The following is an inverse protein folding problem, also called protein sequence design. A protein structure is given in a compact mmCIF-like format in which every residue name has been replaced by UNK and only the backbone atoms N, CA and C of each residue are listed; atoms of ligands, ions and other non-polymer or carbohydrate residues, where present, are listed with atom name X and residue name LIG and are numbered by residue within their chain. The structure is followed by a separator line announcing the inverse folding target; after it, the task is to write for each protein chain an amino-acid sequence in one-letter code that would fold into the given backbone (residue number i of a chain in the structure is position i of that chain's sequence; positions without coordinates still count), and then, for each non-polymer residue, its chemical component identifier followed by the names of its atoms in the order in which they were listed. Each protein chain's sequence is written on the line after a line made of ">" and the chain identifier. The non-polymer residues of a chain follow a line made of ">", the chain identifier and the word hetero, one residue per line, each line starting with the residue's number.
data_IF_074509398165
#
_entry.id   IF_074509398165
#
_cell.length_a   1.000
_cell.length_b   1.000
_cell.length_c   1.000
_cell.angle_alpha   90.00
_cell.angle_beta   90.00
_cell.angle_gamma   90.00
#
_symmetry.space_group_name_H-M   'P 1'
#
loop_
_entity.id
_entity.type
_entity.pdbx_description
1 polymer ?
#
# COMPACT_ATOMS: atom_id res chain seq x y z
N UNK A 1 27.63 16.59 0.18
CA UNK A 1 26.34 16.85 -0.69
C UNK A 1 25.27 15.70 0.21
N UNK A 2 24.33 16.33 0.51
CA UNK A 2 23.28 15.20 1.23
C UNK A 2 22.54 14.76 0.07
N UNK A 3 21.63 13.80 0.66
CA UNK A 3 20.92 12.68 -0.19
C UNK A 3 19.73 13.74 -1.38
N UNK A 4 19.10 14.58 0.01
CA UNK A 4 18.38 15.56 -0.83
C UNK A 4 19.10 17.01 -1.70
N UNK A 5 20.19 17.00 -1.75
CA UNK A 5 20.20 18.06 -3.04
C UNK A 5 20.83 17.25 -4.21
N UNK A 6 21.65 15.84 -3.50
CA UNK A 6 21.94 14.95 -4.72
C UNK A 6 20.27 14.62 -5.62
N UNK A 7 19.21 13.81 -4.40
CA UNK A 7 18.48 13.49 -5.54
C UNK A 7 17.56 14.73 -6.55
N UNK A 8 17.78 16.07 -6.02
CA UNK A 8 17.55 17.30 -6.54
C UNK A 8 17.92 17.61 -7.72
N UNK A 9 19.43 17.49 -7.63
CA UNK A 9 19.88 17.64 -8.98
C UNK A 9 20.01 16.21 -9.92
N UNK A 10 19.69 15.27 -9.64
CA UNK A 10 19.12 13.96 -10.58
C UNK A 10 17.99 14.02 -11.15
N UNK A 11 16.49 14.81 -10.15
CA UNK A 11 15.68 14.95 -10.94
C UNK A 11 15.99 16.49 -12.56
N UNK A 12 16.53 17.25 -11.89
CA UNK A 12 16.95 17.83 -12.93
C UNK A 12 17.73 17.21 -14.24
N UNK A 13 18.65 16.35 -13.81
CA UNK A 13 19.39 15.84 -15.33
C UNK A 13 18.50 14.48 -15.73
N UNK A 14 17.40 13.95 -14.97
CA UNK A 14 16.30 12.77 -15.42
C UNK A 14 15.43 13.73 -16.28
N UNK A 15 15.11 14.78 -16.00
CA UNK A 15 13.96 15.97 -16.65
C UNK A 15 12.18 14.39 -16.47
N UNK A 16 12.56 13.51 -15.83
CA UNK A 16 11.18 12.73 -15.50
C UNK A 16 11.86 11.26 -15.10
N UNK A 17 11.03 10.54 -14.76
CA UNK A 17 11.81 8.95 -14.15
C UNK A 17 11.30 7.97 -15.39
N UNK A 18 10.39 8.13 -16.05
CA UNK A 18 9.35 7.51 -17.22
C UNK A 18 9.65 7.59 -19.22
N UNK A 19 9.42 7.01 -19.68
CA UNK A 19 9.37 7.50 -20.86
C UNK A 19 8.28 6.14 -21.27
N UNK A 20 7.92 6.85 -22.55
CA UNK A 20 6.67 5.99 -23.66
C UNK A 20 7.67 5.64 -24.39
N UNK A 21 7.55 4.35 -24.76
CA UNK A 21 8.38 3.52 -26.22
C UNK A 21 7.37 3.08 -26.73
N UNK A 22 7.64 2.77 -28.55
CA UNK A 22 7.08 2.36 -28.86
C UNK A 22 7.33 0.92 -29.25
N UNK A 23 6.62 -0.04 -28.94
CA UNK A 23 6.78 -1.71 -28.95
C UNK A 23 6.57 -2.04 -30.46
N UNK A 24 5.75 -1.42 -31.45
CA UNK A 24 5.73 -2.04 -32.64
C UNK A 24 6.82 -1.65 -33.60
N UNK A 25 7.16 -1.62 -34.28
CA UNK A 25 8.05 -1.20 -35.42
C UNK A 25 7.76 -0.81 -36.58
N UNK A 26 8.23 0.97 -36.76
CA UNK A 26 7.65 1.64 -37.85
C UNK A 26 8.77 2.48 -38.49
N UNK A 27 9.48 1.44 -39.01
CA UNK A 27 10.48 1.62 -39.87
C UNK A 27 10.43 1.60 -41.56
N UNK A 28 9.14 1.41 -41.63
CA UNK A 28 9.12 0.44 -43.43
C UNK A 28 7.24 1.24 -43.32
N UNK A 29 7.28 1.52 -45.08
CA UNK A 29 5.77 1.89 -45.20
C UNK A 29 4.90 0.46 -44.44
N UNK A 30 5.34 -1.10 -44.77
CA UNK A 30 4.42 -1.41 -44.60
C UNK A 30 4.05 -2.14 -42.75
N UNK A 31 5.09 -1.32 -42.18
CA UNK A 31 5.28 -1.21 -40.66
C UNK A 31 3.96 -0.29 -40.52
N UNK A 32 4.07 0.91 -41.07
CA UNK A 32 3.42 2.01 -40.77
C UNK A 32 1.87 1.56 -41.09
N UNK A 33 1.83 0.89 -42.39
CA UNK A 33 0.18 -0.07 -42.44
C UNK A 33 -0.23 -0.68 -41.75
N UNK A 34 0.49 -1.42 -41.20
CA UNK A 34 0.20 -2.77 -39.74
C UNK A 34 -0.07 -1.63 -38.90
N UNK A 35 0.58 -1.07 -38.31
CA UNK A 35 0.39 -0.54 -36.73
C UNK A 35 -0.55 0.89 -36.88
N UNK A 36 -0.62 1.53 -38.24
CA UNK A 36 -1.91 2.27 -38.28
C UNK A 36 -2.41 2.08 -39.30
N UNK A 37 -2.76 3.11 -40.23
CA UNK A 37 -4.14 3.17 -41.06
C UNK A 37 -3.05 2.50 -42.36
N UNK A 38 -3.62 1.43 -43.20
CA UNK A 38 -4.95 1.57 -42.90
C UNK A 38 -5.12 -0.10 -41.85
N UNK A 39 -4.17 -1.01 -41.55
CA UNK A 39 -4.29 -2.43 -40.60
C UNK A 39 -4.96 -1.94 -39.32
N UNK A 40 -4.78 -0.98 -38.88
CA UNK A 40 -5.38 -1.27 -37.43
C UNK A 40 -6.51 -0.70 -37.37
N UNK A 41 -7.60 -0.31 -38.13
CA UNK A 41 -9.07 -1.05 -38.37
C UNK A 41 -9.79 -2.36 -37.92
N UNK A 42 -8.76 -3.96 -38.37
CA UNK A 42 -9.03 -4.44 -38.03
C UNK A 42 -8.92 -4.96 -36.28
N UNK A 43 -7.89 -4.74 -35.72
CA UNK A 43 -8.30 -4.90 -34.20
C UNK A 43 -9.33 -3.95 -33.54
N UNK A 44 -9.54 -2.91 -34.48
CA UNK A 44 -10.61 -2.10 -33.89
C UNK A 44 -11.91 -2.84 -34.28
N UNK A 45 -11.89 -3.13 -35.13
CA UNK A 45 -13.33 -4.17 -35.35
C UNK A 45 -13.61 -4.75 -34.38
N UNK A 46 -12.63 -5.89 -34.57
CA UNK A 46 -12.34 -6.97 -32.83
C UNK A 46 -12.71 -6.71 -31.86
N UNK A 47 -12.41 -5.12 -31.31
CA UNK A 47 -12.86 -4.70 -30.16
C UNK A 47 -14.08 -4.65 -29.82
N UNK A 48 -14.87 -3.82 -30.70
CA UNK A 48 -16.00 -3.78 -31.33
C UNK A 48 -17.05 -4.72 -31.18
N UNK A 49 -16.74 -5.86 -31.71
CA UNK A 49 -17.47 -7.50 -31.18
C UNK A 49 -17.41 -7.88 -29.96
N UNK A 50 -16.32 -7.65 -29.22
CA UNK A 50 -15.92 -8.27 -28.24
C UNK A 50 -14.85 -7.60 -27.29
N UNK A 51 -15.52 -6.67 -26.42
CA UNK A 51 -14.19 -5.97 -25.89
C UNK A 51 -13.44 -6.73 -25.14
N UNK A 52 -13.46 -7.72 -24.70
CA UNK A 52 -12.53 -8.39 -24.19
C UNK A 52 -11.21 -8.55 -24.66
N UNK A 53 -11.39 -8.18 -26.05
CA UNK A 53 -10.47 -8.47 -27.03
C UNK A 53 -9.21 -7.10 -26.92
N UNK A 54 -10.16 -6.12 -25.79
CA UNK A 54 -9.01 -5.17 -25.32
C UNK A 54 -7.86 -5.59 -24.70
N UNK A 55 -7.80 -6.88 -23.77
CA UNK A 55 -7.11 -7.19 -23.02
C UNK A 55 -6.06 -7.75 -23.84
N UNK A 56 -6.28 -8.25 -25.30
CA UNK A 56 -5.14 -8.91 -26.03
C UNK A 56 -4.71 -8.13 -27.19
N UNK A 57 -5.38 -7.14 -27.34
CA UNK A 57 -4.82 -6.39 -28.47
C UNK A 57 -4.37 -4.48 -28.12
N UNK A 58 -4.41 -4.64 -27.51
CA UNK A 58 -3.95 -3.66 -26.53
C UNK A 58 -2.94 -3.58 -25.70
N UNK A 59 -2.23 -2.37 -24.93
CA UNK A 59 -1.42 -2.25 -23.75
C UNK A 59 -2.10 -2.30 -22.29
N UNK A 60 -3.73 -1.95 -22.65
CA UNK A 60 -4.65 -2.69 -21.48
C UNK A 60 -4.27 -3.18 -20.32
N UNK A 61 -4.38 -4.74 -21.13
CA UNK A 61 -3.72 -5.74 -20.38
C UNK A 61 -2.42 -5.39 -19.21
N UNK A 62 -1.54 -4.85 -19.15
CA UNK A 62 -0.27 -4.77 -18.54
C UNK A 62 -0.24 -2.88 -18.52
N UNK A 63 -1.17 -1.94 -18.25
CA UNK A 63 -1.22 -0.89 -17.80
C UNK A 63 -2.14 -0.70 -16.46
N UNK A 64 -1.35 0.31 -15.68
CA UNK A 64 -1.95 0.88 -14.59
C UNK A 64 -1.70 2.56 -14.89
N UNK A 65 -3.11 3.11 -14.09
CA UNK A 65 -3.40 4.47 -13.79
C UNK A 65 -2.62 4.19 -11.87
N UNK A 66 -1.66 5.48 -12.11
CA UNK A 66 -0.88 5.81 -11.14
C UNK A 66 -2.24 7.43 -10.54
N UNK A 67 -2.92 7.48 -9.89
CA UNK A 67 -3.81 8.42 -9.73
C UNK A 67 -3.59 9.12 -8.61
N UNK A 68 -3.52 10.76 -7.96
CA UNK A 68 -3.14 11.72 -7.07
C UNK A 68 -4.32 12.38 -6.92
N UNK A 69 -4.68 13.25 -6.17
CA UNK A 69 -4.85 14.29 -6.10
C UNK A 69 -4.13 15.59 -5.71
N UNK A 70 -2.62 14.93 -5.09
CA UNK A 70 -2.09 15.84 -4.32
C UNK A 70 -2.17 15.78 -3.37
N UNK A 71 -3.20 15.64 -2.26
CA UNK A 71 -3.41 16.18 -0.68
C UNK A 71 -2.88 15.85 0.65
N UNK A 72 -1.99 14.32 0.26
CA UNK A 72 -1.51 13.54 1.32
C UNK A 72 0.54 13.08 1.04
N UNK A 73 0.67 14.19 0.10
CA UNK A 73 1.98 13.72 -0.13
C UNK A 73 3.36 13.63 1.23
N UNK A 74 3.65 12.44 0.90
CA UNK A 74 5.30 11.89 1.35
C UNK A 74 5.45 12.28 2.80
N UNK A 75 4.17 12.63 4.01
CA UNK A 75 4.29 13.77 4.89
C UNK A 75 4.59 15.69 4.52
N UNK A 76 4.54 15.86 3.38
CA UNK A 76 4.54 17.32 3.21
C UNK A 76 3.39 17.73 3.22
N UNK A 77 1.97 16.69 3.13
CA UNK A 77 0.67 17.12 2.90
C UNK A 77 -0.03 17.68 2.27
N UNK A 78 -0.81 18.36 1.98
CA UNK A 78 -1.21 19.15 0.28
C UNK A 78 -0.54 20.16 -0.10
N UNK A 79 0.12 19.91 -1.11
CA UNK A 79 1.16 20.50 -1.85
C UNK A 79 0.42 20.97 -3.37
N UNK A 80 -0.58 20.01 -3.90
CA UNK A 80 -0.85 20.41 -4.69
C UNK A 80 -0.88 18.67 -5.55
N UNK A 81 -1.68 18.51 -7.01
CA UNK A 81 -1.43 17.40 -8.10
C UNK A 81 -0.03 17.61 -8.83
N UNK A 82 0.25 18.90 -9.01
CA UNK A 82 1.80 19.05 -9.65
C UNK A 82 2.58 18.92 -8.77
N UNK A 83 2.76 19.02 -8.00
CA UNK A 83 3.78 18.67 -6.49
C UNK A 83 4.17 17.43 -6.51
N UNK A 84 3.31 17.21 -6.54
CA UNK A 84 2.68 15.12 -6.46
C UNK A 84 3.49 14.48 -7.55
N UNK A 85 3.54 14.58 -8.48
CA UNK A 85 4.00 14.28 -10.12
C UNK A 85 5.14 13.42 -9.68
N UNK A 86 6.75 14.30 -9.19
CA UNK A 86 7.66 13.20 -9.00
C UNK A 86 7.41 11.98 -8.25
N UNK A 87 6.58 12.04 -7.07
CA UNK A 87 6.77 11.08 -6.51
C UNK A 87 5.39 9.83 -7.50
N UNK A 88 4.44 10.24 -8.24
CA UNK A 88 4.15 9.64 -9.40
C UNK A 88 4.57 8.43 -10.24
N UNK A 89 5.42 9.39 -10.83
CA UNK A 89 6.14 9.06 -11.48
C UNK A 89 7.54 7.87 -10.48
N UNK A 90 7.83 8.25 -9.65
CA UNK A 90 8.69 7.40 -9.17
C UNK A 90 7.83 5.94 -8.71
N UNK A 91 6.73 5.98 -8.05
CA UNK A 91 5.76 4.72 -8.07
C UNK A 91 5.49 4.31 -9.49
N UNK A 92 5.49 4.90 -10.35
CA UNK A 92 5.54 4.24 -12.14
C UNK A 92 6.74 3.42 -12.67
N UNK A 93 7.77 4.05 -12.20
CA UNK A 93 9.39 3.56 -12.05
C UNK A 93 9.15 1.83 -11.19
N UNK A 94 8.62 2.04 -10.09
CA UNK A 94 8.87 0.79 -9.76
C UNK A 94 7.80 -0.24 -9.90
N UNK A 95 6.92 0.50 -10.28
CA UNK A 95 6.08 -0.84 -10.71
C UNK A 95 6.82 -1.61 -12.27
N UNK A 96 7.27 -0.79 -13.00
CA UNK A 96 7.84 -1.42 -14.20
C UNK A 96 9.33 -1.90 -13.89
N UNK A 97 10.14 -1.84 -12.78
CA UNK A 97 11.42 -2.42 -12.12
C UNK A 97 11.42 -3.78 -11.40
N UNK A 98 10.03 -3.72 -11.27
CA UNK A 98 10.07 -5.07 -9.66
C UNK A 98 8.83 -5.63 -10.66
N UNK A 99 7.62 -5.43 -11.20
CA UNK A 99 6.95 -6.26 -12.10
C UNK A 99 6.83 -6.18 -13.29
N UNK A 100 7.35 -5.29 -13.96
CA UNK A 100 7.12 -5.36 -15.60
C UNK A 100 6.13 -4.81 -15.91
N UNK A 101 5.42 -4.21 -14.74
CA UNK A 101 4.22 -3.48 -14.89
C UNK A 101 4.25 -2.03 -16.08
N UNK A 102 3.58 -1.62 -16.85
CA UNK A 102 3.63 -0.53 -17.40
C UNK A 102 2.47 0.55 -16.86
N UNK A 103 2.96 1.29 -16.45
CA UNK A 103 2.49 2.90 -15.42
C UNK A 103 2.24 3.73 -15.57
N UNK A 104 1.16 4.89 -15.58
CA UNK A 104 1.31 5.92 -16.24
C UNK A 104 0.81 6.68 -14.95
N UNK A 105 1.12 8.17 -14.81
CA UNK A 105 0.85 8.74 -13.57
C UNK A 105 -0.32 10.04 -14.41
N UNK A 106 -1.36 9.76 -13.32
CA UNK A 106 -1.96 11.27 -13.36
C UNK A 106 -3.05 12.13 -12.18
N UNK A 107 -2.68 13.52 -12.64
CA UNK A 107 -2.84 13.96 -11.27
C UNK A 107 -4.03 14.85 -11.65
N UNK A 108 -5.12 14.72 -10.59
CA UNK A 108 -6.40 14.92 -10.76
C UNK A 108 -6.61 16.62 -10.19
N UNK A 109 -6.73 17.63 -10.69
CA UNK A 109 -6.90 19.06 -10.13
C UNK A 109 -8.16 19.37 -9.44
N UNK A 110 -8.65 18.44 -8.81
CA UNK A 110 -9.97 18.73 -8.16
C UNK A 110 -9.32 17.47 -6.41
N UNK A 111 -10.35 18.54 -5.95
CA UNK A 111 -10.31 17.55 -4.47
C UNK A 111 -12.05 17.24 -4.17
N UNK A 112 -13.08 17.25 -5.00
CA UNK A 112 -14.24 16.95 -5.23
C UNK A 112 -14.36 15.37 -5.29
N UNK A 113 -15.16 15.13 -4.87
CA UNK A 113 -15.11 13.83 -4.48
C UNK A 113 -15.63 12.86 -5.91
N UNK A 114 -16.94 13.70 -6.43
CA UNK A 114 -17.69 13.10 -7.78
C UNK A 114 -17.50 13.43 -8.88
N UNK A 115 -16.79 14.60 -8.27
CA UNK A 115 -15.59 14.89 -9.97
C UNK A 115 -14.15 14.26 -9.87
N UNK A 116 -13.44 13.75 -9.06
CA UNK A 116 -12.62 12.35 -8.97
C UNK A 116 -13.02 11.03 -9.63
N UNK A 117 -14.00 10.59 -9.00
CA UNK A 117 -14.58 9.22 -9.44
C UNK A 117 -15.22 9.36 -10.28
N UNK A 118 -15.80 10.21 -11.34
CA UNK A 118 -16.37 10.23 -12.82
C UNK A 118 -15.11 10.42 -13.11
N UNK A 119 -13.89 11.32 -13.28
CA UNK A 119 -12.85 11.40 -13.77
C UNK A 119 -12.16 9.88 -14.22
N UNK A 120 -11.84 9.15 -12.58
CA UNK A 120 -11.18 8.09 -12.77
C UNK A 120 -11.90 7.37 -13.88
N UNK A 121 -13.66 7.12 -13.49
CA UNK A 121 -14.55 6.08 -14.55
C UNK A 121 -14.40 6.35 -15.79
N UNK A 122 -14.39 7.14 -16.36
CA UNK A 122 -14.27 7.83 -17.49
C UNK A 122 -13.16 7.25 -18.13
N UNK A 123 -12.28 7.29 -17.91
CA UNK A 123 -11.00 7.09 -18.38
C UNK A 123 -10.55 5.20 -17.90
N UNK A 124 -10.91 4.71 -17.30
CA UNK A 124 -10.79 3.59 -16.69
C UNK A 124 -10.32 2.55 -18.06
N UNK A 125 -10.92 2.28 -18.78
CA UNK A 125 -11.49 1.49 -19.61
C UNK A 125 -9.88 1.59 -20.58
N UNK A 126 -9.24 2.41 -20.49
CA UNK A 126 -7.69 2.69 -20.80
C UNK A 126 -6.57 1.70 -20.11
N UNK A 127 -7.14 0.97 -19.04
CA UNK A 127 -6.13 0.80 -17.83
C UNK A 127 -6.73 -0.85 -17.58
N UNK A 128 -5.69 -1.82 -17.49
CA UNK A 128 -5.82 -3.08 -16.47
C UNK A 128 -6.37 -3.02 -14.77
N UNK A 129 -5.88 -1.58 -14.37
CA UNK A 129 -6.26 -1.88 -12.77
C UNK A 129 -5.71 -0.02 -12.53
N UNK A 130 -6.36 0.62 -11.49
CA UNK A 130 -5.86 2.03 -10.81
C UNK A 130 -5.33 1.48 -9.51
N UNK A 131 -4.15 2.46 -9.54
CA UNK A 131 -3.57 2.91 -7.85
C UNK A 131 -3.96 4.08 -7.81
N UNK A 132 -4.46 4.16 -6.50
CA UNK A 132 -4.96 5.61 -5.95
C UNK A 132 -3.71 5.73 -4.78
N UNK A 133 -3.02 7.46 -4.80
CA UNK A 133 -2.14 7.50 -4.00
C UNK A 133 -2.12 8.82 -3.45
N UNK A 134 -1.46 8.61 -2.23
CA UNK A 134 -1.33 10.68 -1.63
C UNK A 134 -2.71 10.98 -1.62
N UNK A 135 -3.57 10.33 -1.58
CA UNK A 135 -5.07 10.97 -1.41
C UNK A 135 -5.60 10.96 0.16
N UNK A 136 -5.69 12.41 0.55
CA UNK A 136 -5.86 12.55 2.02
C UNK A 136 -6.96 11.60 2.62
N UNK A 137 -7.44 11.08 3.58
CA UNK A 137 -8.45 10.70 4.41
C UNK A 137 -9.43 12.06 5.18
N UNK A 138 -10.65 11.96 5.14
CA UNK A 138 -11.79 10.76 4.62
C UNK A 138 -11.74 10.55 3.46
N UNK A 139 -11.53 11.18 2.75
CA UNK A 139 -12.09 11.10 0.97
C UNK A 139 -11.88 9.86 0.31
N UNK A 140 -10.35 9.82 0.50
CA UNK A 140 -9.93 8.67 -0.07
C UNK A 140 -10.58 7.22 0.43
N UNK A 141 -11.02 6.83 1.25
CA UNK A 141 -12.16 5.99 1.66
C UNK A 141 -13.14 5.91 0.74
N UNK A 142 -14.14 7.20 0.41
CA UNK A 142 -15.01 7.21 -0.40
C UNK A 142 -15.17 6.97 -1.66
N UNK A 143 -14.00 7.69 -1.99
CA UNK A 143 -13.54 7.58 -3.76
C UNK A 143 -13.12 6.11 -3.96
N UNK A 144 -12.29 5.46 -3.49
CA UNK A 144 -11.88 3.63 -3.48
C UNK A 144 -13.26 3.35 -3.46
N UNK A 145 -13.98 2.90 -2.66
CA UNK A 145 -15.71 2.36 -2.71
C UNK A 145 -16.28 2.89 -3.67
N UNK A 146 -16.63 4.21 -3.90
CA UNK A 146 -17.31 4.12 -5.28
C UNK A 146 -16.68 3.79 -6.19
N UNK A 147 -15.62 3.80 -6.95
CA UNK A 147 -14.66 3.18 -7.87
C UNK A 147 -14.33 1.75 -7.87
N UNK A 148 -14.24 0.93 -6.86
CA UNK A 148 -14.94 -0.40 -6.70
C UNK A 148 -15.84 -0.65 -7.13
N UNK A 149 -17.26 0.17 -6.70
CA UNK A 149 -18.58 -0.17 -7.17
C UNK A 149 -18.99 0.18 -9.11
N UNK A 150 -18.62 0.67 -9.49
CA UNK A 150 -18.79 1.11 -10.45
C UNK A 150 -17.56 1.07 -11.91
N UNK A 151 -16.20 0.25 -11.54
CA UNK A 151 -15.46 0.07 -12.24
C UNK A 151 -15.11 -1.41 -12.58
N UNK A 152 -14.96 -2.17 -13.48
CA UNK A 152 -14.94 -3.62 -13.68
C UNK A 152 -13.50 -4.03 -13.78
N UNK A 153 -12.58 -3.16 -13.15
CA UNK A 153 -10.93 -3.29 -12.99
C UNK A 153 -10.39 -3.07 -11.84
N UNK A 154 -9.31 -3.57 -11.17
CA UNK A 154 -8.72 -3.53 -9.55
C UNK A 154 -8.75 -1.94 -9.28
N UNK A 155 -9.19 -1.55 -7.89
CA UNK A 155 -8.81 -0.23 -7.58
C UNK A 155 -8.44 -0.73 -6.28
N UNK A 156 -7.12 -0.12 -6.05
CA UNK A 156 -6.16 -0.34 -4.84
C UNK A 156 -5.07 0.95 -4.11
N UNK A 157 -6.04 0.81 -3.39
CA UNK A 157 -4.61 2.60 -2.77
C UNK A 157 -3.62 2.03 -1.65
N UNK A 158 -2.47 2.37 -2.29
CA UNK A 158 -1.35 1.70 -1.82
C UNK A 158 -1.30 2.25 -0.21
N UNK A 159 -1.47 3.48 -0.12
CA UNK A 159 -1.50 4.03 1.42
C UNK A 159 -1.85 3.61 2.44
N UNK A 160 -3.00 2.89 2.36
CA UNK A 160 -3.87 2.18 3.34
C UNK A 160 -3.70 0.58 2.79
N UNK A 161 -3.51 -0.20 1.71
CA UNK A 161 -3.81 -1.51 1.49
C UNK A 161 -2.19 -1.86 1.79
N UNK A 162 -1.34 -1.45 0.79
CA UNK A 162 0.38 -1.80 0.59
C UNK A 162 1.09 -1.87 1.71
N UNK A 163 0.11 -0.42 2.78
CA UNK A 163 1.14 -0.52 3.89
C UNK A 163 0.51 -1.21 4.80
N UNK A 164 -0.62 -1.47 5.05
CA UNK A 164 -1.52 -3.03 5.99
C UNK A 164 -0.62 -4.44 5.68
N UNK A 165 -0.34 -4.40 4.38
CA UNK A 165 0.08 -5.59 3.86
C UNK A 165 1.55 -6.51 4.04
N UNK A 166 2.18 -5.09 3.93
CA UNK A 166 3.43 -4.96 4.61
C UNK A 166 3.56 -5.31 5.92
N UNK A 167 2.91 -3.91 6.84
CA UNK A 167 2.62 -4.79 8.01
C UNK A 167 2.35 -5.72 8.51
N UNK A 168 1.43 -6.70 7.67
CA UNK A 168 0.56 -7.90 8.14
C UNK A 168 2.04 -8.78 7.98
N UNK A 169 2.59 -8.89 6.99
CA UNK A 169 3.98 -9.79 6.82
C UNK A 169 5.03 -9.78 7.89
N UNK A 170 5.25 -8.35 8.37
CA UNK A 170 6.70 -8.75 9.27
C UNK A 170 6.24 -8.74 10.40
N UNK A 171 4.80 -7.97 10.70
CA UNK A 171 3.92 -8.61 11.98
C UNK A 171 4.01 -10.47 12.07
N UNK A 172 3.73 -11.13 10.78
CA UNK A 172 3.86 -12.66 11.08
C UNK A 172 5.18 -12.59 11.34
N UNK A 173 5.94 -12.55 10.60
CA UNK A 173 7.19 -13.61 11.05
C UNK A 173 7.81 -12.37 12.22
N UNK A 174 7.75 -11.29 13.06
CA UNK A 174 8.21 -10.75 14.08
C UNK A 174 7.75 -11.39 15.38
N UNK A 175 6.43 -12.05 15.21
CA UNK A 175 5.58 -12.93 16.03
C UNK A 175 6.45 -14.36 16.35
N UNK A 176 6.81 -14.76 15.08
CA UNK A 176 7.85 -16.15 15.12
C UNK A 176 8.60 -16.17 15.91
N UNK A 177 9.59 -14.87 15.84
CA UNK A 177 10.87 -14.67 16.52
C UNK A 177 10.87 -14.53 18.42
N UNK A 178 8.98 -14.29 18.53
CA UNK A 178 9.17 -13.62 19.80
C UNK A 178 8.71 -14.51 20.47
N UNK A 179 8.08 -15.40 19.53
CA UNK A 179 7.24 -16.66 20.04
C UNK A 179 5.65 -16.65 20.98
N UNK A 180 5.30 -15.47 20.38
CA UNK A 180 4.15 -15.31 20.83
C UNK A 180 2.74 -15.52 19.46
N UNK A 181 1.17 -15.27 19.59
CA UNK A 181 0.56 -15.79 18.49
C UNK A 181 -0.58 -14.26 18.32
N UNK A 182 -0.74 -14.21 17.00
CA UNK A 182 -1.42 -12.93 16.47
C UNK A 182 -2.83 -12.57 17.20
N UNK A 183 -3.50 -14.07 17.50
CA UNK A 183 -4.56 -14.26 18.18
C UNK A 183 -4.72 -13.82 19.84
N UNK A 184 -3.30 -13.96 20.54
CA UNK A 184 -3.24 -13.30 21.93
C UNK A 184 -2.53 -12.27 22.37
N UNK A 185 -2.27 -11.75 20.96
CA UNK A 185 -1.37 -10.30 21.24
C UNK A 185 -1.85 -8.92 21.40
N UNK A 186 -1.54 -8.38 22.99
CA UNK A 186 -2.73 -6.63 22.81
C UNK A 186 -1.59 -5.90 21.41
N UNK A 187 -2.47 -4.90 20.83
CA UNK A 187 -1.62 -3.93 20.01
C UNK A 187 -1.99 -3.31 19.91
N UNK A 188 -1.57 -2.04 20.10
CA UNK A 188 -1.96 -0.49 19.58
C UNK A 188 -1.36 -0.02 18.50
N UNK A 189 -2.30 0.29 17.49
CA UNK A 189 -1.95 1.41 16.51
C UNK A 189 -2.17 3.08 16.93
N UNK A 190 -1.18 3.72 16.51
CA UNK A 190 -1.09 4.81 16.89
C UNK A 190 -1.34 5.92 15.54
N UNK A 191 -2.35 6.90 15.12
CA UNK A 191 -2.88 6.94 13.89
C UNK A 191 -3.83 6.61 13.33
N UNK A 192 -4.88 7.39 13.38
CA UNK A 192 -6.38 6.57 12.67
C UNK A 192 -6.75 8.00 11.68
N UNK A 193 -5.46 7.66 10.61
CA UNK A 193 -6.11 8.04 8.89
C UNK A 193 -5.82 6.90 8.10
N UNK A 194 -5.16 6.90 6.87
CA UNK A 194 -5.45 6.30 5.52
C UNK A 194 -4.90 4.68 6.05
N UNK A 195 -3.78 4.68 6.29
CA UNK A 195 -2.71 3.51 7.05
C UNK A 195 -3.41 2.70 7.73
N UNK A 196 -3.91 3.84 9.41
CA UNK A 196 -4.04 3.20 10.86
C UNK A 196 -5.35 2.05 10.78
N UNK A 197 -6.33 2.68 9.94
CA UNK A 197 -7.15 2.38 9.61
C UNK A 197 -7.35 0.98 8.84
N UNK A 198 -6.77 1.05 7.57
CA UNK A 198 -6.27 -0.43 6.83
C UNK A 198 -5.45 -1.06 7.74
N UNK A 199 -4.43 -0.81 8.58
CA UNK A 199 -3.90 -1.97 9.39
C UNK A 199 -4.80 -2.56 10.23
N UNK A 200 -5.59 -1.77 10.54
CA UNK A 200 -6.08 -2.31 11.85
C UNK A 200 -7.13 -3.46 11.00
N UNK A 201 -7.71 -3.11 10.21
CA UNK A 201 -8.84 -4.23 9.46
C UNK A 201 -8.46 -5.48 8.82
N UNK A 202 -6.65 -5.47 8.17
CA UNK A 202 -6.22 -6.41 7.79
C UNK A 202 -5.93 -7.27 9.21
N UNK A 203 -5.24 -6.35 9.79
CA UNK A 203 -4.64 -7.47 11.18
C UNK A 203 -5.91 -8.24 11.94
N UNK A 204 -7.42 -7.80 11.74
CA UNK A 204 -8.48 -8.30 12.08
C UNK A 204 -8.51 -9.83 11.15
N UNK A 205 -8.34 -9.36 9.51
CA UNK A 205 -8.38 -10.69 8.57
C UNK A 205 -7.56 -11.58 8.40
N UNK A 206 -5.70 -10.87 9.00
CA UNK A 206 -5.00 -12.02 9.77
C UNK A 206 -5.21 -12.57 10.81
N UNK A 207 -6.00 -12.35 11.76
CA UNK A 207 -6.86 -12.86 13.08
C UNK A 207 -6.35 -12.64 14.60
N UNK A 208 -5.96 -11.21 14.49
CA UNK A 208 -5.59 -10.59 14.83
C UNK A 208 -7.30 -10.14 16.05
N UNK A 209 -7.26 -10.31 17.50
CA UNK A 209 -8.58 -10.53 17.96
C UNK A 209 -8.30 -8.98 19.18
N UNK A 210 -7.50 -8.66 19.39
CA UNK A 210 -6.98 -7.72 20.57
C UNK A 210 -6.27 -6.36 19.88
N UNK A 211 -6.84 -5.31 19.69
CA UNK A 211 -6.35 -3.82 19.27
C UNK A 211 -6.70 -2.82 19.34
N UNK A 212 -6.18 -1.73 19.91
CA UNK A 212 -6.41 -0.39 20.44
C UNK A 212 -6.28 0.65 19.46
N UNK A 213 -6.68 1.56 19.12
CA UNK A 213 -6.30 2.48 18.20
C UNK A 213 -6.25 3.69 19.17
N UNK A 214 -5.54 4.63 18.49
CA UNK A 214 -5.05 6.02 19.31
C UNK A 214 -4.98 6.69 18.08
N UNK A 215 -6.18 8.17 17.91
CA UNK A 215 -5.79 9.18 17.76
C UNK A 215 -4.87 10.16 18.30
N UNK A 216 -4.98 11.93 17.64
CA UNK A 216 -4.67 13.07 18.47
C UNK A 216 -5.55 13.18 19.56
N UNK A 217 -6.30 12.70 19.58
CA UNK A 217 -7.46 13.15 21.11
C UNK A 217 -7.36 11.83 22.08
N UNK A 218 -6.56 10.93 21.76
CA UNK A 218 -6.49 9.25 22.79
C UNK A 218 -6.91 8.43 21.89
N UNK A 219 -7.08 7.54 22.95
CA UNK A 219 -7.49 6.30 22.59
C UNK A 219 -9.12 6.41 21.86
N UNK A 220 -8.66 6.04 20.94
CA UNK A 220 -10.51 5.64 19.93
C UNK A 220 -11.71 4.76 21.13
N UNK A 221 -12.66 5.30 21.33
CA UNK A 221 -13.72 4.94 22.41
C UNK A 221 -15.00 5.10 21.56
N UNK A 222 -16.13 4.20 21.75
CA UNK A 222 -17.26 3.49 20.96
C UNK A 222 -18.23 4.80 21.89
N UNK A 223 -17.96 4.97 22.85
CA UNK A 223 -18.92 6.09 23.65
C UNK A 223 -18.51 7.57 23.59
N UNK A 224 -17.64 7.87 22.27
CA UNK A 224 -17.04 9.31 22.11
C UNK A 224 -18.23 9.66 20.98
N UNK A 225 -19.13 11.14 21.06
CA UNK A 225 -20.10 10.65 20.12
C UNK A 225 -19.62 11.60 18.84
N UNK A 226 -18.71 12.17 18.94
CA UNK A 226 -17.87 13.27 17.79
C UNK A 226 -16.88 12.52 16.96
N UNK A 227 -17.11 11.15 16.79
CA UNK A 227 -16.19 10.32 15.88
C UNK A 227 -16.95 10.09 14.80
N UNK A 228 -16.09 10.72 13.75
CA UNK A 228 -16.55 10.06 12.01
C UNK A 228 -16.79 8.63 11.94
N UNK A 229 -17.89 8.52 10.24
CA UNK A 229 -18.30 7.16 10.09
C UNK A 229 -17.61 6.22 10.13
N UNK A 230 -15.93 6.30 9.35
CA UNK A 230 -15.03 5.43 9.58
C UNK A 230 -14.51 5.34 11.21
N UNK A 231 -14.52 6.14 11.60
CA UNK A 231 -13.71 5.90 13.38
C UNK A 231 -15.27 5.63 13.90
N UNK A 232 -16.06 5.72 14.14
CA UNK A 232 -17.26 4.95 14.25
C UNK A 232 -17.33 3.28 14.12
N UNK A 233 -16.87 2.79 12.67
CA UNK A 233 -17.36 1.26 12.60
C UNK A 233 -15.36 0.86 13.10
N UNK A 234 -14.25 1.66 12.98
CA UNK A 234 -13.27 0.80 14.11
C UNK A 234 -13.61 0.60 15.47
N UNK A 235 -14.22 1.57 16.07
CA UNK A 235 -14.64 2.00 17.54
C UNK A 235 -15.41 0.59 17.76
N UNK A 236 -16.05 -0.19 16.92
CA UNK A 236 -17.14 -0.87 17.53
C UNK A 236 -16.16 -2.50 17.14
N UNK A 237 -15.10 -2.21 16.56
CA UNK A 237 -14.38 -3.75 16.76
C UNK A 237 -13.05 -3.52 17.44
N UNK A 238 -12.35 -1.97 17.80
CA UNK A 238 -11.52 -2.14 18.67
C UNK A 238 -11.76 -1.84 19.85
N UNK A 239 -11.30 -1.62 20.68
CA UNK A 239 -10.65 -1.71 22.11
C UNK A 239 -11.99 -1.98 23.24
N UNK A 240 -11.98 -3.53 23.36
CA UNK A 240 -12.90 -4.31 23.76
C UNK A 240 -13.02 -4.32 25.35
N UNK A 241 -11.87 -3.38 25.97
CA UNK A 241 -11.87 -3.39 27.47
C UNK A 241 -12.19 -2.23 27.69
N UNK A 242 -12.90 -1.16 26.79
CA UNK A 242 -13.33 0.27 26.81
C UNK A 242 -12.33 0.68 27.69
N UNK A 243 -11.02 0.72 27.13
CA UNK A 243 -9.85 1.92 28.03
C UNK A 243 -9.85 3.42 27.60
N UNK A 244 -9.48 3.80 28.09
CA UNK A 244 -9.49 5.92 28.29
C UNK A 244 -8.10 6.16 28.43
N UNK A 245 -7.86 7.46 27.90
CA UNK A 245 -6.39 8.10 27.75
C UNK A 245 -5.85 8.45 26.95
N UNK A 246 -4.39 8.48 26.90
CA UNK A 246 -3.65 8.91 26.08
C UNK A 246 -2.90 7.75 25.25
N UNK A 247 -1.79 8.18 24.48
CA UNK A 247 -1.05 6.82 24.03
C UNK A 247 -0.20 6.03 24.95
N UNK A 248 -0.04 7.07 25.92
CA UNK A 248 1.02 6.59 27.19
C UNK A 248 0.09 5.38 27.73
N UNK A 249 -0.83 5.69 28.13
CA UNK A 249 -2.07 4.83 28.83
C UNK A 249 -2.34 3.23 27.97
N UNK A 250 -2.44 3.49 26.46
CA UNK A 250 -2.30 2.70 25.53
C UNK A 250 -1.50 1.56 25.50
N UNK A 251 -0.08 1.94 25.49
CA UNK A 251 0.94 1.24 25.42
C UNK A 251 1.10 0.43 26.88
N UNK A 252 0.59 0.86 27.55
CA UNK A 252 1.03 0.11 29.32
C UNK A 252 0.24 -1.80 29.09
N UNK A 253 1.26 -2.78 28.73
CA UNK A 253 0.94 -3.89 29.28
C UNK A 253 0.59 -4.47 27.61
N UNK A 254 0.95 -3.76 26.57
CA UNK A 254 0.65 -4.46 25.08
C UNK A 254 2.01 -4.90 24.56
N UNK A 255 2.02 -6.08 23.57
CA UNK A 255 2.84 -6.80 22.95
C UNK A 255 3.41 -5.97 21.89
N UNK A 256 2.41 -5.27 21.04
CA UNK A 256 2.98 -5.20 19.56
C UNK A 256 2.48 -3.22 19.51
N UNK A 257 2.98 -2.40 19.01
CA UNK A 257 3.23 -0.76 19.16
C UNK A 257 3.49 -0.71 17.01
N UNK A 258 2.38 -0.08 16.79
CA UNK A 258 2.21 0.50 15.53
C UNK A 258 1.97 1.89 15.53
N UNK A 259 3.16 2.72 14.80
CA UNK A 259 3.29 3.88 14.60
C UNK A 259 2.67 4.49 12.61
N UNK A 260 1.63 5.04 12.61
CA UNK A 260 1.51 5.88 11.21
C UNK A 260 0.96 6.89 11.33
N UNK A 261 1.86 7.94 12.06
CA UNK A 261 1.02 9.06 13.07
C UNK A 261 1.93 10.29 12.72
N UNK A 262 2.74 10.85 13.72
CA UNK A 262 3.58 11.92 14.15
C UNK A 262 4.95 11.60 14.69
N UNK A 263 5.83 12.09 13.91
CA UNK A 263 7.57 12.27 14.55
C UNK A 263 7.40 12.23 15.77
N UNK A 264 8.01 11.43 16.74
CA UNK A 264 8.60 12.07 17.95
C UNK A 264 7.95 11.99 19.35
N UNK A 265 6.90 10.86 19.17
CA UNK A 265 5.33 11.19 19.77
C UNK A 265 5.47 9.95 20.53
N UNK A 266 6.56 9.32 20.42
CA UNK A 266 6.72 7.75 21.65
C UNK A 266 7.85 8.34 22.46
N UNK A 267 8.14 7.72 23.52
CA UNK A 267 9.16 8.06 24.86
C UNK A 267 9.52 6.51 25.20
N UNK A 268 10.76 7.09 25.66
CA UNK A 268 11.30 5.20 26.47
C UNK A 268 10.83 4.81 27.49
N UNK A 269 9.99 5.95 28.29
CA UNK A 269 9.32 5.29 29.50
C UNK A 269 8.26 5.04 28.27
N UNK A 270 7.61 5.01 27.62
CA UNK A 270 6.04 4.50 26.44
C UNK A 270 6.22 3.00 26.82
N UNK A 271 7.66 2.65 25.90
CA UNK A 271 8.01 1.28 25.30
C UNK A 271 8.27 0.50 26.53
N UNK A 272 9.08 0.83 27.58
CA UNK A 272 9.44 0.51 29.03
C UNK A 272 8.08 -0.30 29.55
N UNK A 273 7.21 0.17 29.36
CA UNK A 273 5.36 -0.13 29.81
C UNK A 273 4.53 -1.59 29.18
N UNK A 274 5.69 -1.62 27.72
CA UNK A 274 4.89 -2.65 26.95
C UNK A 274 5.46 -3.95 27.69
N UNK A 275 4.98 -4.77 27.31
CA UNK A 275 5.39 -6.57 27.93
C UNK A 275 6.85 -6.92 27.21
N UNK A 276 7.14 -7.69 27.98
CA UNK A 276 8.26 -8.76 27.66
C UNK A 276 8.35 -8.96 25.91
N UNK A 277 9.82 -8.76 25.33
CA UNK A 277 9.60 -9.36 24.16
C UNK A 277 8.76 -8.45 23.08
N UNK A 278 8.66 -7.09 23.47
CA UNK A 278 7.70 -5.94 22.47
C UNK A 278 8.51 -5.99 20.74
N UNK A 279 7.36 -5.88 19.89
CA UNK A 279 7.41 -5.56 18.65
C UNK A 279 7.14 -4.12 18.47
N UNK A 280 7.65 -3.72 18.16
CA UNK A 280 7.76 -2.17 17.97
C UNK A 280 8.01 -1.56 16.37
N UNK A 281 6.92 -0.85 15.50
CA UNK A 281 6.83 -0.72 14.04
C UNK A 281 6.74 1.00 14.40
N UNK A 282 7.73 1.70 14.18
CA UNK A 282 7.21 3.57 14.45
C UNK A 282 7.75 3.53 12.65
N UNK A 283 6.93 3.82 12.08
CA UNK A 283 6.94 4.35 10.67
C UNK A 283 6.37 5.11 10.13
N UNK A 284 6.31 6.57 11.10
CA UNK A 284 6.01 7.49 10.20
C UNK A 284 7.53 7.76 9.65
N UNK A 285 6.91 8.54 8.20
CA UNK A 285 7.97 9.42 7.56
C UNK A 285 8.13 10.95 7.88
N UNK A 286 9.58 11.46 7.52
CA UNK A 286 10.52 11.13 7.14
C UNK A 286 11.09 10.76 8.54
N UNK A 287 10.60 10.54 9.77
CA UNK A 287 11.13 10.65 10.97
C UNK A 287 10.13 10.00 11.86
N UNK A 288 10.52 8.58 12.34
CA UNK A 288 9.45 7.74 13.16
C UNK A 288 8.96 8.46 14.49
N UNK A 289 8.14 7.80 15.12
CA UNK A 289 7.20 8.14 16.41
C UNK A 289 8.32 7.90 17.41
N UNK A 290 9.43 7.15 17.21
CA UNK A 290 10.80 6.87 18.43
C UNK A 290 11.86 6.51 17.14
N UNK A 291 12.94 6.83 17.23
CA UNK A 291 13.95 6.23 16.78
C UNK A 291 14.33 4.41 17.16
N UNK A 292 14.69 4.24 15.74
CA UNK A 292 15.05 2.42 16.39
C UNK A 292 16.06 2.56 17.46
N UNK A 293 17.04 3.09 17.41
CA UNK A 293 17.87 3.02 18.97
C UNK A 293 17.02 2.70 19.55
N UNK A 294 16.74 3.92 19.76
CA UNK A 294 15.81 4.16 21.23
C UNK A 294 14.70 3.55 21.60
N UNK A 295 14.06 2.81 20.61
CA UNK A 295 13.67 1.59 20.74
C UNK A 295 14.22 0.51 21.87
N UNK A 296 14.86 -0.09 20.90
CA UNK A 296 16.06 -1.20 21.39
C UNK A 296 16.27 -0.93 22.97
N UNK A 297 17.19 0.34 23.35
CA UNK A 297 17.33 0.71 24.86
C UNK A 297 16.49 0.76 25.54
N UNK A 298 14.99 0.84 25.05
CA UNK A 298 13.96 0.63 25.94
C UNK A 298 13.32 -0.33 26.43
N UNK A 299 13.53 -1.88 25.33
CA UNK A 299 13.32 -2.64 25.83
C UNK A 299 12.58 -3.27 24.88
N UNK A 300 12.32 -2.62 23.66
CA UNK A 300 11.86 -3.26 22.36
C UNK A 300 12.32 -4.39 22.14
N UNK A 301 12.38 -5.44 21.83
CA UNK A 301 12.90 -7.25 21.10
C UNK A 301 12.94 -6.74 19.66
N UNK A 302 11.94 -6.35 18.92
CA UNK A 302 11.81 -6.32 17.37
C UNK A 302 11.83 -5.03 16.87
N UNK A 303 12.13 -3.99 16.30
CA UNK A 303 11.62 -2.96 15.50
C UNK A 303 11.96 -2.98 14.15
N UNK A 304 10.68 -2.73 13.41
CA UNK A 304 10.79 -2.37 11.99
C UNK A 304 10.18 -0.85 11.45
N UNK A 305 10.87 -0.21 10.72
CA UNK A 305 10.48 1.10 10.17
C UNK A 305 10.76 1.15 8.80
N UNK A 306 9.79 2.25 8.54
CA UNK A 306 9.46 2.31 6.82
C UNK A 306 11.09 2.93 6.05
N UNK A 307 11.96 3.61 7.09
CA UNK A 307 13.30 3.63 6.58
C UNK A 307 14.24 2.73 5.94
N UNK A 308 15.18 3.47 5.19
CA UNK A 308 16.03 2.14 4.86
C UNK A 308 17.03 2.32 4.89
N UNK A 309 17.87 3.02 6.40
CA UNK A 309 18.68 2.83 6.93
C UNK A 309 18.88 2.38 8.06
N UNK A 310 17.65 1.44 8.34
CA UNK A 310 17.80 0.51 9.24
C UNK A 310 17.21 -0.90 9.52
N UNK A 311 17.40 -1.87 9.42
CA UNK A 311 17.15 -3.28 9.45
C UNK A 311 15.49 -3.73 9.91
N UNK A 312 14.96 -4.42 9.09
CA UNK A 312 13.24 -4.58 8.51
C UNK A 312 12.77 -3.34 8.33
N UNK A 313 12.99 -2.90 7.28
CA UNK A 313 12.11 -1.95 6.27
C UNK A 313 11.17 -2.23 5.77
N UNK A 314 9.91 -1.42 6.40
CA UNK A 314 8.51 -1.91 6.43
C UNK A 314 8.17 -1.00 5.13
N UNK A 315 7.91 -1.27 3.92
CA UNK A 315 8.33 -0.81 2.83
C UNK A 315 6.68 -1.30 1.80
N UNK A 316 5.76 -0.17 1.61
CA UNK A 316 4.94 -1.05 0.63
C UNK A 316 5.14 -1.34 -0.70
N UNK A 317 6.40 -1.01 -1.36
CA UNK A 317 6.92 -1.36 -2.88
C UNK A 317 7.37 -2.97 -2.45
N UNK A 318 7.20 -3.71 -1.16
CA UNK A 318 7.00 -4.80 -1.15
C UNK A 318 5.47 -5.56 -1.62
N UNK A 319 4.69 -4.86 -2.03
CA UNK A 319 3.39 -5.14 -1.95
C UNK A 319 2.69 -4.87 -3.46
N UNK A 320 2.82 -3.75 -3.85
CA UNK A 320 1.63 -3.22 -4.91
C UNK A 320 2.36 -3.58 -6.35
N UNK A 321 3.99 -3.71 -6.47
CA UNK A 321 3.95 -4.18 -8.02
C UNK A 321 3.72 -5.80 -8.17
N UNK A 322 4.15 -6.75 -6.97
CA UNK A 322 3.51 -8.24 -7.35
C UNK A 322 2.05 -8.21 -7.20
N UNK A 323 1.08 -7.44 -6.30
CA UNK A 323 -0.14 -7.58 -6.32
C UNK A 323 -0.63 -7.26 -7.65
N UNK A 324 -0.38 -6.21 -8.28
CA UNK A 324 -1.05 -5.72 -9.70
C UNK A 324 -0.38 -6.21 -10.91
N UNK A 325 0.82 -6.67 -10.73
CA UNK A 325 1.46 -8.65 -11.72
C UNK A 325 0.13 -9.40 -11.44
N UNK A 326 0.58 -9.50 -10.50
CA UNK A 326 -0.92 -10.83 -10.36
C UNK A 326 -2.41 -10.62 -10.47
N UNK A 327 -2.71 -9.77 -10.43
CA UNK A 327 -4.35 -9.07 -10.62
C UNK A 327 -4.16 -8.80 -11.94
N UNK A 328 -3.48 -8.39 -12.88
CA UNK A 328 -3.41 -8.21 -14.19
C UNK A 328 -3.20 -9.55 -15.27
N UNK A 329 -2.49 -10.39 -14.91
CA UNK A 329 -1.77 -11.64 -15.41
C UNK A 329 -3.69 -12.44 -15.28
N UNK A 330 -4.33 -12.71 -14.35
CA UNK A 330 -5.25 -13.36 -14.24
C UNK A 330 -6.85 -12.64 -14.79
N UNK A 331 -6.38 -11.03 -15.18
CA UNK A 331 -7.62 -10.39 -15.36
C UNK A 331 -8.97 -10.44 -14.40
N UNK A 332 -7.89 -10.37 -12.65
CA UNK A 332 -8.93 -9.97 -12.09
C UNK A 332 -9.86 -8.79 -11.96
N UNK A 333 -11.51 -8.55 -11.61
CA UNK A 333 -12.10 -7.62 -11.77
C UNK A 333 -12.25 -6.95 -10.42
N UNK A 334 -11.58 -7.33 -9.06
CA UNK A 334 -10.84 -6.57 -7.85
C UNK A 334 -9.58 -7.17 -7.20
N UNK A 335 -9.31 -6.25 -6.50
CA UNK A 335 -8.41 -6.98 -5.64
C UNK A 335 -8.96 -6.82 -4.18
N UNK A 336 -9.27 -7.86 -4.09
CA UNK A 336 -10.55 -8.43 -3.14
C UNK A 336 -9.33 -9.10 -1.18
N UNK A 337 -10.50 -8.28 -0.30
CA UNK A 337 -9.30 -8.89 1.28
C UNK A 337 -8.27 -10.39 0.73
N UNK A 338 -9.09 -11.72 0.47
CA UNK A 338 -8.12 -12.70 0.10
C UNK A 338 -6.81 -13.02 -0.30
N UNK A 339 -6.65 -12.03 -1.36
CA UNK A 339 -5.73 -11.65 -2.04
C UNK A 339 -5.10 -11.07 -1.36
N UNK A 340 -5.12 -9.69 -0.59
CA UNK A 340 -4.50 -8.76 0.40
C UNK A 340 -4.13 -10.09 1.75
N UNK A 341 -4.48 -11.02 2.37
CA UNK A 341 -3.98 -11.95 3.15
C UNK A 341 -2.79 -12.31 2.76
N UNK A 342 -3.61 -13.30 1.37
CA UNK A 342 -2.39 -13.71 0.35
C UNK A 342 -0.99 -13.07 0.25
N UNK A 343 -1.25 -12.50 0.11
CA UNK A 343 0.15 -11.34 -0.10
C UNK A 343 0.76 -11.03 1.08
N UNK A 344 0.51 -10.70 2.46
CA UNK A 344 1.16 -10.96 3.77
C UNK A 344 1.48 -12.08 3.87
N UNK A 345 1.20 -13.34 3.75
CA UNK A 345 2.21 -14.95 3.76
C UNK A 345 2.67 -14.60 3.04
N UNK A 346 2.59 -14.96 1.72
CA UNK A 346 3.76 -14.83 0.53
C UNK A 346 4.51 -14.10 1.07
N UNK A 347 4.79 -12.76 1.23
CA UNK A 347 5.93 -11.90 2.03
C UNK A 347 6.56 -12.76 2.72
N UNK A 348 5.78 -12.82 3.99
CA UNK A 348 6.40 -13.16 5.10
C UNK A 348 7.12 -14.52 4.94
N UNK A 349 6.40 -15.42 3.98
CA UNK A 349 7.30 -16.92 3.64
C UNK A 349 8.70 -16.80 2.85
N UNK A 350 8.94 -15.49 2.43
CA UNK A 350 10.10 -15.43 1.65
C UNK A 350 11.46 -15.84 2.18
N UNK A 351 11.40 -15.21 4.23
CA UNK A 351 12.49 -15.83 4.97
C UNK A 351 11.70 -16.90 5.32
N UNK A 352 12.73 -17.99 5.38
CA UNK A 352 13.18 -19.25 5.99
C UNK A 352 13.38 -19.18 7.43
N UNK A 353 12.72 -19.94 8.33
CA UNK A 353 12.50 -19.57 9.54
C UNK A 353 13.94 -20.09 10.59
N UNK A 354 14.20 -20.64 9.70
CA UNK A 354 16.67 -20.66 10.13
C UNK A 354 16.69 -19.19 10.04
N UNK A 355 16.51 -18.32 9.28
CA UNK A 355 17.44 -17.09 8.49
C UNK A 355 16.57 -16.11 9.46
N UNK A 356 14.72 -16.36 10.25
CA UNK A 356 14.80 -15.17 11.44
C UNK A 356 15.25 -15.01 12.65
N UNK A 357 14.88 -14.00 12.28
CA UNK A 357 15.85 -13.17 13.48
C UNK A 357 15.13 -11.81 14.21
N UNK A 358 15.80 -11.06 15.02
CA UNK A 358 15.65 -9.72 15.79
C UNK A 358 15.48 -8.71 14.44
N UNK A 359 16.43 -8.84 12.88
CA UNK A 359 16.85 -7.64 12.21
C UNK A 359 16.52 -8.38 10.93
N UNK A 360 15.57 -9.69 10.67
CA UNK A 360 15.43 -10.22 9.50
C UNK A 360 14.34 -10.55 9.48
N UNK A 361 12.70 -9.69 9.28
CA UNK A 361 11.66 -10.47 9.73
C UNK A 361 10.73 -10.26 8.64
N UNK A 362 11.69 -9.26 6.96
CA UNK A 362 10.63 -9.06 6.43
C UNK A 362 11.83 -8.96 4.93
N UNK A 363 11.83 -9.50 3.82
CA UNK A 363 12.36 -9.41 2.83
C UNK A 363 12.91 -7.72 2.56
N UNK A 364 13.50 -8.11 2.01
CA UNK A 364 14.66 -6.49 1.27
C UNK A 364 13.71 -6.25 -0.31
N UNK A 365 13.56 -5.09 -0.45
CA UNK A 365 12.90 -4.42 -0.92
C UNK A 365 13.68 -4.71 -2.29
N UNK A 366 14.55 -5.16 -2.54
CA UNK A 366 15.72 -5.53 -3.79
C UNK A 366 15.79 -6.59 -3.92
N UNK A 367 14.79 -7.76 -3.45
CA UNK A 367 14.64 -9.02 -3.60
C UNK A 367 13.94 -9.40 -4.72
N UNK A 368 14.34 -9.81 -5.63
CA UNK A 368 14.02 -10.20 -7.18
C UNK A 368 12.84 -11.10 -7.01
N UNK A 369 12.80 -12.20 -5.37
CA UNK A 369 11.69 -13.24 -5.70
C UNK A 369 10.38 -12.73 -5.62
N UNK A 370 10.29 -11.46 -4.65
CA UNK A 370 9.03 -10.56 -4.13
C UNK A 370 8.37 -10.60 -5.01
N UNK A 371 8.24 -10.02 -6.16
CA UNK A 371 7.15 -9.73 -7.13
C UNK A 371 6.53 -10.83 -7.80
N UNK A 372 7.10 -12.24 -8.55
CA UNK A 372 6.39 -13.12 -9.24
C UNK A 372 6.12 -13.89 -7.62
N UNK A 373 6.53 -13.91 -6.37
CA UNK A 373 5.94 -15.35 -5.61
C UNK A 373 4.66 -14.22 -4.66
N UNK A 374 4.06 -13.34 -4.87
CA UNK A 374 3.50 -11.94 -4.55
C UNK A 374 2.41 -12.24 -6.11
N UNK A 375 2.47 -12.28 -6.97
CA UNK A 375 1.67 -12.81 -8.04
C UNK A 375 1.16 -13.98 -8.60
N UNK A 376 1.88 -14.64 -7.92
CA UNK A 376 1.68 -16.19 -7.64
C UNK A 376 0.36 -16.51 -6.58
N UNK A 377 0.61 -15.84 -5.18
CA UNK A 377 -0.38 -15.73 -4.05
C UNK A 377 -1.89 -15.17 -4.48
N UNK A 378 -1.28 -13.80 -5.52
CA UNK A 378 -2.51 -13.35 -5.80
C UNK A 378 -3.67 -14.12 -6.61
N UNK A 379 -2.88 -14.63 -7.47
CA UNK A 379 -3.65 -15.12 -8.85
C UNK A 379 -4.11 -16.29 -8.38
N UNK A 380 -3.94 -17.17 -7.24
CA UNK A 380 -4.28 -18.32 -6.75
C UNK A 380 -5.26 -18.02 -5.38
N UNK A 381 -5.47 -16.56 -5.24
CA UNK A 381 -6.43 -15.92 -3.74
C UNK A 381 -7.62 -15.42 -5.18
N UNK A 382 -7.55 -14.84 -6.06
CA UNK A 382 -8.10 -14.19 -6.89
C UNK A 382 -8.85 -15.81 -7.73
N UNK A 383 -8.24 -16.43 -8.05
CA UNK A 383 -9.17 -18.19 -8.58
C UNK A 383 -10.02 -18.72 -7.46
N UNK A 384 -9.60 -18.77 -6.34
CA UNK A 384 -10.15 -19.47 -4.98
C UNK A 384 -11.38 -18.30 -5.29
N UNK A 385 -11.81 -17.43 -4.93
CA UNK A 385 -12.41 -15.75 -4.44
C UNK A 385 -13.67 -16.05 -5.88
N UNK A 386 -13.19 -16.34 -7.07
CA UNK A 386 -14.13 -16.14 -8.46
C UNK A 386 -13.75 -14.53 -8.83
N UNK A 387 -12.83 -13.75 -8.91
CA UNK A 387 -12.59 -12.48 -9.06
C UNK A 387 -11.36 -12.54 -10.40
N UNK A 388 -10.95 -13.82 -10.65
CA UNK A 388 -10.22 -14.10 -12.04
C UNK A 388 -11.43 -14.16 -12.89
N UNK A 389 -10.69 -13.71 -14.08
CA UNK A 389 -11.10 -14.04 -15.62
C UNK A 389 -10.42 -14.87 -16.43
N UNK A 390 -9.57 -15.12 -16.17
CA UNK A 390 -8.72 -16.52 -16.90
C UNK A 390 -7.93 -17.24 -15.82
#
# INVERSE_FOLDING_TARGET
>A
MSIREESLKKHYEWQGKIEVISRAPINTREDLSLAYTPGVAEPCLEINKDIKKSWELTRRSNLVAVITDGTAVLGLGDIGPEAGMPVMEGKCALFKEFADVDAFPLCIKSKDVDEIVRTIHLISGSFGGINLEDIAAPRCFEIEKRLKEICDIPIFHDDQHGTAIVVGAALINALKVVKKELSKVKIVICGAGSAGVAICKHLFNLGACDITMVDSKGIINKNNPNLNSVHKEIASLTNKEGREGALDAAMVGTDVFIGVSAPNIVTKEMIATMNKDAVVFPMANPTPEIMPDLAKEAGARIVGTGRSDFPNQINNVLAFPGIFRGALDCQASEINEEMKVATSYALASLIDEKDLNEENIIPSALDKRVAKIVAEAVIKAAKKTGVARK
#
